data_IF_588921864930
#
_entry.id   IF_588921864930
#
_cell.length_a   1.000
_cell.length_b   1.000
_cell.length_c   1.000
_cell.angle_alpha   90.00
_cell.angle_beta   90.00
_cell.angle_gamma   90.00
#
_symmetry.space_group_name_H-M   'P 1'
#
loop_
_entity.id
_entity.type
_entity.pdbx_description
1 polymer ?
#
# COMPACT_ATOMS: atom_id res chain seq x y z
N UNK A 1 -20.34 -3.31 -3.17
CA UNK A 1 -20.12 -3.40 -2.14
C UNK A 1 -20.92 -2.54 -0.75
N UNK A 2 -21.26 -1.53 -0.60
CA UNK A 2 -22.12 -0.90 0.18
C UNK A 2 -23.48 -1.56 0.55
N UNK A 3 -23.99 -2.17 -0.39
CA UNK A 3 -25.25 -2.59 -0.81
C UNK A 3 -25.50 -4.19 0.22
N UNK A 4 -23.98 -4.70 0.04
CA UNK A 4 -24.15 -5.65 0.98
C UNK A 4 -23.09 -5.45 2.59
N UNK A 5 -23.42 -4.12 2.80
CA UNK A 5 -22.72 -4.18 4.05
C UNK A 5 -21.25 -3.90 4.21
N UNK A 6 -20.67 -4.45 3.02
CA UNK A 6 -19.05 -4.49 3.26
C UNK A 6 -18.35 -3.33 3.31
N UNK A 7 -16.95 -3.26 4.20
CA UNK A 7 -16.34 -1.76 4.03
C UNK A 7 -15.53 -1.56 2.29
N UNK A 8 -15.10 -1.06 1.73
CA UNK A 8 -14.90 -0.47 0.76
C UNK A 8 -13.26 0.02 0.63
N UNK A 9 -11.87 -0.69 0.38
CA UNK A 9 -10.63 -0.14 0.07
C UNK A 9 -10.16 -0.21 -1.47
N UNK A 10 -9.49 1.46 -1.53
CA UNK A 10 -9.13 1.70 -2.71
C UNK A 10 -7.44 1.01 -2.91
N UNK A 11 -7.30 1.11 -3.79
CA UNK A 11 -5.36 0.88 -4.18
C UNK A 11 -4.96 1.72 -4.95
N UNK A 12 -4.24 2.52 -4.93
CA UNK A 12 -3.16 3.01 -5.77
C UNK A 12 -1.89 3.03 -6.05
N UNK A 13 -1.01 2.24 -7.24
CA UNK A 13 0.26 2.41 -7.14
C UNK A 13 0.39 3.43 -7.79
N UNK A 14 1.69 3.68 -6.80
CA UNK A 14 3.10 4.83 -7.16
C UNK A 14 3.43 4.21 -8.74
N UNK A 15 3.66 2.99 -9.35
CA UNK A 15 4.27 2.62 -10.15
C UNK A 15 3.27 2.08 -11.54
N UNK A 16 3.52 3.33 -12.25
CA UNK A 16 2.88 2.85 -13.68
C UNK A 16 3.96 2.89 -14.82
N UNK A 17 3.80 1.29 -15.06
CA UNK A 17 4.87 0.84 -16.30
C UNK A 17 3.72 1.55 -17.83
N UNK A 18 2.78 1.70 -17.95
CA UNK A 18 2.27 2.23 -19.12
C UNK A 18 2.10 3.98 -19.19
N UNK A 19 1.74 4.40 -18.44
CA UNK A 19 1.39 6.15 -18.61
C UNK A 19 3.18 6.89 -19.24
N UNK A 20 3.06 7.39 -20.40
CA UNK A 20 3.90 8.39 -21.08
C UNK A 20 4.71 9.19 -20.45
N UNK A 21 4.23 9.72 -19.72
CA UNK A 21 4.94 10.88 -18.44
C UNK A 21 5.37 10.28 -17.24
N UNK A 22 5.31 9.09 -16.88
CA UNK A 22 5.49 8.57 -15.67
C UNK A 22 6.57 9.05 -15.22
N UNK A 23 7.08 9.50 -13.93
CA UNK A 23 8.55 10.11 -13.67
C UNK A 23 8.67 11.39 -14.14
N UNK A 24 7.90 12.26 -15.11
CA UNK A 24 8.00 13.34 -14.99
C UNK A 24 6.75 14.43 -14.07
N UNK A 25 7.47 15.87 -14.08
CA UNK A 25 6.72 16.52 -13.32
C UNK A 25 5.13 16.17 -14.05
N UNK A 26 4.41 16.33 -14.98
CA UNK A 26 3.21 16.67 -15.22
C UNK A 26 2.53 15.24 -14.78
N UNK A 27 3.19 13.78 -14.50
CA UNK A 27 2.66 12.59 -13.87
C UNK A 27 2.11 12.67 -12.81
N UNK A 28 2.63 13.66 -11.97
CA UNK A 28 1.79 13.94 -10.65
C UNK A 28 1.22 14.61 -10.47
N UNK A 29 0.58 15.92 -12.05
CA UNK A 29 -0.46 16.02 -11.97
C UNK A 29 -1.89 15.29 -12.47
N UNK A 30 -1.46 14.07 -12.81
CA UNK A 30 -2.18 12.97 -13.18
C UNK A 30 -2.54 12.30 -12.40
N UNK A 31 -1.54 12.04 -11.41
CA UNK A 31 -2.08 10.85 -10.28
C UNK A 31 -2.58 11.53 -8.91
N UNK A 32 -2.53 13.05 -9.18
CA UNK A 32 -3.41 13.68 -8.38
C UNK A 32 -5.16 13.88 -8.29
N UNK A 33 -4.90 13.90 -9.77
CA UNK A 33 -6.27 13.92 -10.33
C UNK A 33 -6.89 12.32 -10.03
N UNK A 34 -6.45 11.40 -9.88
CA UNK A 34 -6.87 9.86 -10.37
C UNK A 34 -7.40 9.58 -8.85
N UNK A 35 -6.55 10.00 -7.85
CA UNK A 35 -6.56 9.90 -6.46
C UNK A 35 -7.92 10.83 -5.90
N UNK A 36 -8.12 11.97 -6.46
CA UNK A 36 -8.97 12.76 -6.08
C UNK A 36 -10.32 11.90 -6.87
N UNK A 37 -10.35 11.73 -7.57
CA UNK A 37 -11.47 11.28 -8.45
C UNK A 37 -11.26 9.18 -7.62
N UNK A 38 -10.72 8.68 -7.26
CA UNK A 38 -11.08 7.18 -7.01
C UNK A 38 -11.61 7.60 -5.08
N UNK A 39 -11.23 8.95 -4.39
CA UNK A 39 -11.71 9.25 -2.86
C UNK A 39 -13.24 10.29 -3.14
N UNK A 40 -13.77 10.85 -4.75
CA UNK A 40 -15.10 11.33 -4.16
C UNK A 40 -16.25 10.59 -4.89
N UNK A 41 -15.75 9.63 -6.14
CA UNK A 41 -16.34 9.12 -6.72
C UNK A 41 -17.11 7.43 -6.45
N UNK A 42 -16.37 7.18 -4.95
CA UNK A 42 -17.12 5.41 -5.46
C UNK A 42 -17.26 5.54 -3.79
N UNK A 43 -18.00 6.52 -2.84
CA UNK A 43 -18.86 6.55 -1.68
C UNK A 43 -17.81 6.50 -0.65
N UNK A 44 -17.97 5.98 1.09
CA UNK A 44 -17.39 6.10 1.92
C UNK A 44 -16.05 4.85 1.51
N UNK A 45 -14.79 5.42 2.15
CA UNK A 45 -13.37 4.44 2.05
C UNK A 45 -13.19 3.65 3.46
N UNK A 46 -12.83 2.80 3.73
CA UNK A 46 -12.29 2.09 4.56
C UNK A 46 -11.45 2.01 4.69
N UNK A 47 -10.52 2.17 3.82
CA UNK A 47 -9.24 2.19 3.52
C UNK A 47 -8.60 2.34 2.08
N UNK A 48 -7.49 3.17 2.13
CA UNK A 48 -7.09 3.55 0.98
C UNK A 48 -5.24 3.03 1.07
N UNK A 49 -4.51 2.48 -0.14
CA UNK A 49 -3.80 1.59 -0.20
C UNK A 49 -2.64 2.10 -0.95
N UNK A 50 -1.70 2.57 -0.64
CA UNK A 50 0.05 2.98 -1.73
C UNK A 50 0.80 2.60 -1.28
N UNK A 51 0.90 2.00 -2.70
CA UNK A 51 1.87 0.62 -2.81
C UNK A 51 3.39 1.79 -2.51
N UNK A 52 4.33 0.76 -1.77
CA UNK A 52 5.94 1.32 -1.57
C UNK A 52 6.90 1.08 -2.84
N UNK A 53 6.12 0.00 -4.16
CA UNK A 53 6.84 -0.10 -5.01
C UNK A 53 6.95 1.45 -5.95
N UNK A 54 8.11 1.75 -6.50
CA UNK A 54 7.97 2.80 -7.86
C UNK A 54 9.33 2.37 -8.31
N UNK A 55 9.28 3.08 -9.57
CA UNK A 55 10.33 3.09 -10.44
C UNK A 55 10.26 1.65 -11.03
N UNK A 56 11.01 1.12 -12.40
CA UNK A 56 11.53 0.35 -12.72
C UNK A 56 11.29 -0.18 -13.87
N UNK A 57 11.66 -1.44 -14.42
CA UNK A 57 11.54 -1.59 -15.76
C UNK A 57 10.00 -1.89 -16.78
N UNK A 58 9.47 -1.14 -17.49
CA UNK A 58 8.26 -0.93 -18.15
C UNK A 58 8.23 -0.43 -19.90
N UNK A 59 7.55 -0.78 -20.43
CA UNK A 59 6.81 -0.22 -21.51
C UNK A 59 6.92 1.31 -21.79
N UNK A 60 5.72 2.00 -20.63
CA UNK A 60 5.85 3.62 -20.48
C UNK A 60 5.27 3.94 -21.84
N UNK A 61 4.24 3.29 -22.43
CA UNK A 61 3.49 3.54 -23.76
C UNK A 61 4.48 3.44 -24.94
N UNK A 62 5.75 2.88 -24.81
CA UNK A 62 6.39 2.28 -26.05
C UNK A 62 6.35 1.20 -26.23
N UNK A 63 7.00 0.78 -27.66
CA UNK A 63 7.21 -0.99 -28.21
C UNK A 63 8.35 -1.57 -27.22
N UNK A 64 9.20 -0.95 -26.54
CA UNK A 64 10.12 -1.41 -25.86
C UNK A 64 10.39 -1.03 -24.74
N UNK A 65 10.72 -2.59 -23.36
CA UNK A 65 10.63 -2.17 -22.31
C UNK A 65 12.46 -1.08 -21.95
N UNK A 66 11.95 0.01 -20.86
CA UNK A 66 12.67 0.94 -20.73
C UNK A 66 12.52 0.58 -18.84
N UNK A 67 13.81 1.54 -18.40
CA UNK A 67 14.09 1.50 -17.18
C UNK A 67 13.60 2.95 -16.61
N UNK A 68 12.90 3.27 -15.72
CA UNK A 68 12.59 4.28 -15.04
C UNK A 68 12.75 4.41 -13.72
N UNK A 69 14.01 5.84 -13.30
CA UNK A 69 14.24 5.35 -11.80
C UNK A 69 13.41 6.50 -11.27
N UNK A 70 12.83 6.59 -9.98
CA UNK A 70 12.21 7.59 -9.41
C UNK A 70 12.99 8.24 -8.70
N UNK A 71 12.79 9.42 -8.26
CA UNK A 71 13.34 9.81 -6.94
C UNK A 71 12.96 9.72 -5.89
N UNK A 72 13.78 10.16 -4.89
CA UNK A 72 12.56 9.48 -3.46
C UNK A 72 11.74 10.72 -3.31
N UNK A 73 11.99 11.84 -3.46
CA UNK A 73 11.30 12.99 -3.30
C UNK A 73 10.08 13.34 -4.55
N UNK A 74 10.12 12.16 -5.31
CA UNK A 74 9.35 12.60 -6.69
C UNK A 74 7.57 13.02 -6.06
N UNK A 75 6.99 12.00 -5.70
CA UNK A 75 5.33 12.22 -4.47
C UNK A 75 5.47 13.10 -3.91
N UNK A 76 4.71 14.42 -3.60
CA UNK A 76 4.52 15.04 -2.59
C UNK A 76 3.82 14.46 -1.68
N UNK A 77 4.33 13.60 -1.43
CA UNK A 77 3.22 12.57 -0.24
C UNK A 77 2.43 12.99 1.42
N UNK A 78 3.03 13.54 1.27
CA UNK A 78 2.47 14.92 2.45
C UNK A 78 1.16 15.45 2.33
N UNK A 79 1.42 16.36 0.81
CA UNK A 79 -0.13 16.96 0.28
C UNK A 79 -0.98 15.71 -0.29
N UNK A 80 -0.63 14.65 -0.60
CA UNK A 80 -1.31 13.11 -1.70
C UNK A 80 -2.19 12.63 0.27
N UNK A 81 -1.68 12.77 1.15
CA UNK A 81 -2.05 11.66 1.69
C UNK A 81 -3.17 12.85 2.83
N UNK A 82 -2.52 14.19 2.98
CA UNK A 82 -4.10 15.02 3.48
C UNK A 82 -4.96 14.95 2.88
N UNK A 83 -5.14 15.10 1.64
CA UNK A 83 -5.91 14.95 0.15
C UNK A 83 -6.72 13.58 0.68
N UNK A 84 -6.51 12.83 1.15
CA UNK A 84 -6.91 11.37 1.64
C UNK A 84 -7.72 11.99 2.88
N UNK A 85 -7.23 12.69 3.95
CA UNK A 85 -7.81 12.44 4.97
C UNK A 85 -8.86 13.83 4.93
N UNK A 86 -8.58 14.55 4.14
CA UNK A 86 -9.81 15.73 3.94
C UNK A 86 -10.93 15.64 3.35
N UNK A 87 -11.02 14.45 2.11
CA UNK A 87 -11.93 13.75 1.54
C UNK A 87 -12.61 12.77 1.99
N UNK A 88 -11.78 11.56 2.78
CA UNK A 88 -12.28 10.74 3.46
C UNK A 88 -11.32 10.54 5.12
N UNK A 89 -11.95 11.13 5.75
CA UNK A 89 -11.49 11.48 7.33
C UNK A 89 -11.69 10.51 8.36
N UNK A 90 -12.38 9.02 7.65
CA UNK A 90 -12.47 8.31 8.57
C UNK A 90 -11.57 6.54 8.26
N UNK A 91 -10.99 7.38 6.86
CA UNK A 91 -10.20 6.51 6.45
C UNK A 91 -8.77 5.68 6.91
N UNK A 92 -8.43 4.54 6.90
CA UNK A 92 -6.97 3.86 7.21
C UNK A 92 -6.37 3.71 5.94
N UNK A 93 -5.64 4.32 6.07
CA UNK A 93 -3.89 4.99 5.17
C UNK A 93 -2.53 4.26 5.05
N UNK A 94 -2.46 3.44 4.23
CA UNK A 94 -1.37 2.65 4.08
C UNK A 94 -0.17 3.09 3.00
N UNK A 95 0.58 3.27 3.51
CA UNK A 95 2.18 4.38 2.65
C UNK A 95 1.70 5.54 2.84
N UNK A 96 2.39 6.48 2.50
CA UNK A 96 2.38 7.67 2.00
C UNK A 96 3.41 8.36 3.39
N UNK A 97 3.17 9.75 3.32
CA UNK A 97 3.94 10.01 4.83
C UNK A 97 3.25 9.92 5.89
N UNK A 98 1.84 10.16 6.02
CA UNK A 98 1.21 9.88 7.32
C UNK A 98 0.18 8.99 7.58
N UNK A 99 1.27 7.48 7.14
CA UNK A 99 -0.48 6.25 7.26
C UNK A 99 -0.41 5.68 8.88
N UNK A 100 -1.51 5.39 8.53
CA UNK A 100 -1.88 5.08 10.48
C UNK A 100 -2.54 3.79 10.38
N UNK A 101 -1.50 2.44 9.03
CA UNK A 101 -1.23 1.34 8.98
C UNK A 101 -0.34 1.21 8.39
N UNK A 102 0.56 0.02 8.75
CA UNK A 102 1.74 -0.61 7.97
C UNK A 102 1.61 -1.74 7.64
N UNK A 103 2.67 -1.86 6.50
CA UNK A 103 3.11 -3.18 6.35
C UNK A 103 3.50 -4.37 6.71
N UNK A 104 3.26 -5.32 7.00
CA UNK A 104 3.93 -6.30 8.28
C UNK A 104 5.59 -6.93 7.82
N UNK A 105 5.34 -6.14 6.26
CA UNK A 105 7.28 -6.66 5.68
C UNK A 105 7.20 -8.23 5.00
N UNK A 106 6.29 -8.62 5.00
CA UNK A 106 6.21 -9.69 4.16
C UNK A 106 5.00 -10.01 3.91
N UNK A 107 4.59 -10.72 2.08
CA UNK A 107 3.44 -11.21 1.26
C UNK A 107 3.15 -12.72 1.56
N UNK A 108 3.54 -13.36 2.75
CA UNK A 108 3.39 -14.49 3.03
C UNK A 108 2.11 -14.52 4.08
N UNK A 109 1.58 -13.57 4.64
CA UNK A 109 0.20 -13.19 5.52
C UNK A 109 0.72 -13.77 6.60
N UNK A 110 1.96 -13.78 7.72
CA UNK A 110 2.62 -13.96 9.07
C UNK A 110 2.69 -12.59 9.85
N UNK A 111 2.20 -12.21 10.51
CA UNK A 111 3.06 -11.22 11.71
C UNK A 111 4.40 -12.22 11.51
N UNK A 112 5.26 -11.45 12.49
CA UNK A 112 6.37 -11.69 13.36
C UNK A 112 6.17 -12.33 14.67
N UNK A 113 6.89 -13.22 15.21
CA UNK A 113 6.90 -13.75 16.33
C UNK A 113 6.72 -12.66 17.46
N UNK A 114 7.81 -11.61 17.30
CA UNK A 114 8.12 -10.35 18.05
C UNK A 114 7.32 -9.36 17.42
N UNK A 115 6.27 -8.65 17.44
CA UNK A 115 5.48 -7.77 16.58
C UNK A 115 4.87 -6.72 17.70
N UNK A 116 4.98 -5.61 17.50
CA UNK A 116 4.33 -4.61 18.26
C UNK A 116 3.28 -3.30 17.54
N UNK A 117 2.22 -3.08 18.05
CA UNK A 117 1.25 -2.44 16.79
C UNK A 117 1.95 -1.01 17.57
N UNK A 118 2.72 -0.67 18.29
CA UNK A 118 3.53 0.65 18.39
C UNK A 118 4.88 1.19 17.55
N UNK A 119 4.89 2.04 17.60
CA UNK A 119 6.11 3.20 16.72
C UNK A 119 6.84 3.93 17.66
N UNK A 120 7.75 4.42 16.98
CA UNK A 120 8.62 5.86 17.82
C UNK A 120 8.49 6.88 16.85
N UNK A 121 7.51 7.96 17.18
CA UNK A 121 7.30 8.87 16.48
C UNK A 121 8.17 9.45 15.63
N UNK A 122 9.81 9.81 15.97
CA UNK A 122 10.97 10.39 15.20
C UNK A 122 11.24 9.18 14.14
N UNK A 123 11.02 8.13 13.98
CA UNK A 123 10.86 7.09 12.70
C UNK A 123 9.80 7.02 11.96
N UNK A 124 8.75 7.67 12.08
CA UNK A 124 7.78 8.46 11.15
C UNK A 124 8.33 9.06 10.05
N UNK A 125 8.63 10.21 10.66
CA UNK A 125 8.71 11.29 9.84
C UNK A 125 10.15 12.11 9.80
N UNK A 126 11.23 11.54 10.00
CA UNK A 126 12.48 12.20 9.56
C UNK A 126 12.82 11.69 8.13
N UNK A 127 12.41 11.12 7.38
CA UNK A 127 12.80 10.45 6.20
C UNK A 127 12.09 9.82 5.33
N UNK A 128 10.22 10.48 5.32
CA UNK A 128 9.67 9.94 4.14
C UNK A 128 8.98 8.53 4.79
N UNK A 129 8.88 7.44 4.39
CA UNK A 129 8.60 5.94 4.56
C UNK A 129 9.57 5.41 5.15
N UNK A 130 9.71 4.95 6.40
CA UNK A 130 10.65 4.07 7.39
C UNK A 130 11.15 2.64 6.46
N UNK A 131 11.88 2.78 6.40
CA UNK A 131 12.89 1.16 5.41
C UNK A 131 13.35 0.53 6.13
N UNK A 132 12.36 -0.10 7.32
CA UNK A 132 13.61 -1.49 7.53
C UNK A 132 12.98 -2.28 8.49
N UNK A 133 13.23 -3.31 8.83
CA UNK A 133 12.87 -4.47 9.36
C UNK A 133 12.43 -3.93 10.95
N UNK A 134 12.68 -2.47 11.66
CA UNK A 134 12.21 -2.17 13.12
C UNK A 134 10.86 -1.51 12.66
N UNK A 135 10.68 -1.09 11.89
CA UNK A 135 9.73 -0.58 11.45
C UNK A 135 8.18 -1.69 11.04
N UNK A 136 8.94 -2.51 10.40
CA UNK A 136 8.17 -3.45 10.40
C UNK A 136 7.55 -4.53 11.87
N UNK A 137 8.11 -4.41 12.41
CA UNK A 137 7.75 -4.83 13.80
C UNK A 137 7.39 -4.44 14.46
N UNK A 138 7.76 -2.65 14.25
CA UNK A 138 6.88 -1.75 15.72
C UNK A 138 7.91 -1.96 16.66
N UNK A 139 7.56 -0.97 17.81
CA UNK A 139 8.31 -0.92 18.93
C UNK A 139 8.24 -1.44 20.56
N UNK A 140 8.63 -1.76 21.03
CA UNK A 140 7.89 -2.11 22.65
C UNK A 140 7.91 -0.92 23.16
N UNK A 141 8.44 -0.20 23.07
CA UNK A 141 8.71 1.49 23.71
C UNK A 141 7.62 2.50 22.68
N UNK A 142 7.63 2.00 21.74
CA UNK A 142 6.40 3.29 20.80
C UNK A 142 5.16 3.90 21.40
N UNK A 143 5.48 4.91 21.24
CA UNK A 143 4.21 6.01 22.12
C UNK A 143 3.36 6.65 20.71
N UNK A 144 3.47 6.16 19.49
CA UNK A 144 2.06 6.25 18.75
C UNK A 144 2.16 4.48 18.18
N UNK A 145 0.09 4.46 18.36
CA UNK A 145 -0.72 3.40 17.60
C UNK A 145 -0.79 3.65 16.24
N UNK A 146 -0.02 2.04 15.74
CA UNK A 146 0.09 2.26 13.47
C UNK A 146 0.04 0.56 14.18
N UNK A 147 -0.26 -0.01 13.82
CA UNK A 147 -1.12 -1.41 13.70
C UNK A 147 -0.19 -1.91 12.24
N UNK A 148 -0.24 -2.85 12.08
CA UNK A 148 0.42 -3.92 10.95
C UNK A 148 -0.65 -4.55 10.19
N UNK A 149 -0.32 -4.46 8.69
CA UNK A 149 -1.80 -5.20 8.21
C UNK A 149 -0.77 -6.55 7.77
N UNK A 150 -1.84 -7.70 7.24
CA UNK A 150 -0.82 -8.72 6.70
C UNK A 150 -1.70 -9.23 5.17
N UNK A 151 -0.34 -9.08 4.38
CA UNK A 151 -1.27 -9.74 3.12
C UNK A 151 -0.78 -10.46 2.42
N UNK A 152 -1.44 -10.94 1.89
CA UNK A 152 -1.26 -12.62 1.15
C UNK A 152 -2.17 -12.88 -0.58
N UNK A 153 -1.40 -13.55 -0.99
CA UNK A 153 -2.32 -13.54 -2.45
C UNK A 153 -3.01 -15.40 -2.01
N UNK A 154 -4.26 -15.89 -2.19
CA UNK A 154 -4.64 -16.97 -2.88
C UNK A 154 -4.01 -17.90 -3.43
N UNK A 155 -3.08 -17.40 -4.40
CA UNK A 155 -2.61 -18.10 -5.34
C UNK A 155 -1.43 -17.57 -5.50
N UNK A 156 -0.07 -18.33 -6.16
CA UNK A 156 1.14 -17.88 -6.50
C UNK A 156 0.98 -16.30 -7.36
N UNK A 157 1.76 -15.67 -6.98
CA UNK A 157 1.73 -14.06 -6.95
C UNK A 157 -0.17 -13.15 -7.32
N UNK A 158 -0.01 -11.64 -7.00
CA UNK A 158 -1.06 -11.46 -6.66
C UNK A 158 -2.29 -11.14 -8.05
N UNK A 159 -1.86 -11.59 -9.29
CA UNK A 159 -2.86 -11.87 -10.65
C UNK A 159 -3.43 -13.16 -10.66
N UNK A 160 -4.61 -12.92 -11.62
CA UNK A 160 -5.33 -13.91 -11.85
C UNK A 160 -4.50 -14.75 -13.39
N UNK A 161 -3.72 -16.34 -13.32
CA UNK A 161 -3.86 -17.14 -14.22
C UNK A 161 -4.17 -18.06 -13.61
N UNK A 162 -5.32 -18.80 -15.24
CA UNK A 162 -5.74 -19.86 -14.90
C UNK A 162 -4.63 -21.17 -15.16
N UNK A 163 -3.80 -21.27 -15.53
CA UNK A 163 -2.97 -22.31 -15.10
C UNK A 163 -2.53 -22.54 -13.73
N UNK A 164 -2.68 -21.54 -12.67
CA UNK A 164 -2.35 -21.57 -11.53
C UNK A 164 -3.45 -21.52 -10.49
N UNK A 165 -4.91 -22.15 -11.03
CA UNK A 165 -5.63 -22.57 -10.54
C UNK A 165 -5.64 -24.13 -9.25
N UNK A 166 -4.67 -24.81 -9.87
CA UNK A 166 -4.56 -25.86 -8.71
C UNK A 166 -3.60 -25.40 -8.29
N UNK A 167 -2.82 -24.40 -7.82
CA UNK A 167 -1.99 -23.74 -6.41
C UNK A 167 -2.51 -23.59 -5.92
N UNK A 168 -4.16 -23.16 -5.20
CA UNK A 168 -4.95 -22.39 -4.39
C UNK A 168 -4.25 -22.94 -3.22
N UNK A 169 -4.21 -21.76 -2.43
CA UNK A 169 -3.84 -21.99 -0.67
C UNK A 169 -5.44 -22.65 -0.15
N UNK A 170 -5.14 -23.81 0.20
CA UNK A 170 -6.01 -24.66 0.87
C UNK A 170 -6.98 -23.71 2.54
N UNK A 171 -8.06 -23.64 2.45
CA UNK A 171 -8.82 -23.02 3.36
C UNK A 171 -7.60 -23.56 4.82
N UNK A 172 -7.40 -24.84 5.23
CA UNK A 172 -7.00 -24.94 6.22
C UNK A 172 -5.51 -23.89 6.60
N UNK A 173 -4.67 -23.93 5.34
CA UNK A 173 -3.81 -22.64 5.00
C UNK A 173 -3.98 -21.39 5.29
N UNK A 174 -5.29 -20.72 4.72
CA UNK A 174 -5.71 -19.28 5.03
C UNK A 174 -6.32 -19.23 6.32
N UNK A 175 -6.70 -20.40 7.45
CA UNK A 175 -6.87 -20.03 8.39
C UNK A 175 -5.73 -20.58 9.08
N UNK A 176 -4.82 -21.12 9.49
CA UNK A 176 -3.31 -20.97 9.88
C UNK A 176 -2.95 -19.72 9.75
N UNK A 177 -2.81 -19.14 8.53
CA UNK A 177 -2.24 -17.63 8.11
C UNK A 177 -3.02 -16.58 9.16
N UNK A 178 -4.15 -17.06 8.98
CA UNK A 178 -5.47 -15.79 9.97
C UNK A 178 -4.42 -15.78 11.40
N UNK A 179 -5.16 -16.80 11.86
CA UNK A 179 -4.63 -17.35 13.64
C UNK A 179 -3.21 -17.21 14.05
N UNK A 180 -2.31 -17.38 13.13
CA UNK A 180 -1.19 -17.09 13.84
C UNK A 180 -0.53 -15.55 13.44
N UNK A 181 -1.66 -14.54 12.59
CA UNK A 181 -1.25 -13.16 12.69
C UNK A 181 -2.34 -12.17 13.40
N UNK A 182 -3.05 -12.76 14.32
CA UNK A 182 -3.95 -12.07 15.17
C UNK A 182 -3.45 -12.16 16.62
#
# INVERSE_FOLDING_TARGET
CHEYGMKVGLYLSPWDCNHPDYGKPEYITYFRNQLRELLTNYGELYEFWFDGANGGRGYYSTDSLHTRKIAADYYPWESLTEMVYELQPNCVVHGGSAQNIRWVGNEEGYALEEHWSTVRKPELYDKGIPNGKQWMRGHADGTLWIPSETDVSVRPGWYYHASEDHKLKSLSQLTDIYYESV
#
